data_IF_333716476968
#
_entry.id   IF_333716476968
#
_cell.length_a   1.000
_cell.length_b   1.000
_cell.length_c   1.000
_cell.angle_alpha   90.00
_cell.angle_beta   90.00
_cell.angle_gamma   90.00
#
_symmetry.space_group_name_H-M   'P 1'
#
loop_
_entity.id
_entity.type
_entity.pdbx_description
1 polymer ?
#
# COMPACT_ATOMS: atom_id res chain seq x y z
N UNK A 1 -13.12 -15.91 4.72
CA UNK A 1 -11.77 -16.27 3.58
C UNK A 1 -12.86 -15.64 2.38
N UNK A 2 -12.38 -14.60 1.93
CA UNK A 2 -12.81 -14.46 0.41
C UNK A 2 -12.28 -15.02 -0.21
N UNK A 3 -12.58 -14.77 -1.65
CA UNK A 3 -11.70 -16.08 -3.09
C UNK A 3 -10.70 -15.27 -3.47
N UNK A 4 -9.76 -16.13 -4.08
CA UNK A 4 -9.45 -15.17 -4.67
C UNK A 4 -9.64 -14.00 -6.20
N UNK A 5 -11.09 -14.56 -6.52
CA UNK A 5 -11.37 -13.76 -7.26
C UNK A 5 -11.50 -12.71 -6.59
N UNK A 6 -12.30 -12.31 -5.37
CA UNK A 6 -12.72 -11.38 -4.78
C UNK A 6 -11.36 -10.36 -4.47
N UNK A 7 -10.50 -10.97 -4.29
CA UNK A 7 -9.23 -9.78 -3.04
C UNK A 7 -8.71 -9.37 -4.93
N UNK A 8 -8.67 -9.82 -5.55
CA UNK A 8 -7.86 -9.71 -7.27
C UNK A 8 -9.12 -8.83 -8.04
N UNK A 9 -10.14 -8.88 -7.77
CA UNK A 9 -11.43 -7.80 -8.05
C UNK A 9 -11.27 -6.05 -6.92
N UNK A 10 -10.98 -6.32 -5.86
CA UNK A 10 -10.97 -5.04 -5.35
C UNK A 10 -9.51 -4.68 -5.66
N UNK A 11 -8.39 -5.57 -5.80
CA UNK A 11 -7.20 -4.93 -5.98
C UNK A 11 -7.01 -4.13 -7.53
N UNK A 12 -8.00 -4.54 -8.22
CA UNK A 12 -8.46 -3.53 -9.68
C UNK A 12 -8.64 -2.37 -9.30
N UNK A 13 -10.00 -2.47 -9.33
CA UNK A 13 -10.57 -1.00 -8.89
C UNK A 13 -9.25 -0.32 -7.54
N UNK A 14 -9.00 -0.70 -6.73
CA UNK A 14 -7.45 -0.17 -6.10
C UNK A 14 -7.18 0.99 -6.88
N UNK A 15 -6.43 -0.12 -8.13
CA UNK A 15 -5.47 0.11 -8.95
C UNK A 15 -6.11 1.23 -9.86
N UNK A 16 -7.28 1.56 -10.72
CA UNK A 16 -8.17 2.09 -11.10
C UNK A 16 -8.16 3.23 -10.75
N UNK A 17 -8.45 3.93 -9.20
CA UNK A 17 -8.79 4.66 -8.49
C UNK A 17 -7.74 5.31 -8.49
N UNK A 18 -6.26 4.89 -8.42
CA UNK A 18 -5.07 5.38 -7.82
C UNK A 18 -4.87 6.39 -8.87
N UNK A 19 -5.09 6.03 -10.12
CA UNK A 19 -5.14 7.06 -11.38
C UNK A 19 -5.90 8.45 -11.22
N UNK A 20 -6.87 8.16 -10.70
CA UNK A 20 -8.12 9.17 -10.35
C UNK A 20 -7.81 10.27 -9.64
N UNK A 21 -7.07 10.27 -8.32
CA UNK A 21 -7.00 10.74 -7.12
C UNK A 21 -5.95 11.54 -6.91
N UNK A 22 -5.91 12.37 -7.56
CA UNK A 22 -4.95 13.74 -7.64
C UNK A 22 -5.27 14.81 -7.18
N UNK A 23 -4.62 15.15 -6.03
CA UNK A 23 -4.40 16.55 -5.04
C UNK A 23 -3.97 16.48 -3.41
N UNK A 24 -2.85 17.15 -3.56
CA UNK A 24 -2.50 17.71 -2.14
C UNK A 24 -1.11 17.70 -1.20
N UNK A 25 -0.17 17.76 -0.64
CA UNK A 25 0.82 17.37 -0.18
C UNK A 25 0.96 18.28 1.47
N UNK A 26 1.79 18.24 2.13
CA UNK A 26 3.51 17.35 2.57
C UNK A 26 3.31 17.79 4.80
N UNK A 27 4.48 17.62 5.42
CA UNK A 27 5.25 16.86 5.35
C UNK A 27 6.47 17.45 6.63
N UNK A 28 6.32 16.06 7.60
CA UNK A 28 7.96 16.55 8.51
C UNK A 28 7.21 16.91 10.15
N UNK A 29 7.49 16.56 11.10
CA UNK A 29 9.34 16.66 11.73
C UNK A 29 9.87 15.80 13.13
N UNK A 30 10.61 15.04 13.19
CA UNK A 30 11.01 13.62 12.90
C UNK A 30 11.40 13.48 14.18
N UNK A 31 11.33 11.69 14.15
CA UNK A 31 11.99 10.63 15.08
C UNK A 31 11.91 9.07 14.64
N UNK A 32 12.46 8.33 14.48
CA UNK A 32 12.28 7.16 13.94
C UNK A 32 11.97 5.64 15.09
N UNK A 33 12.12 4.54 14.25
CA UNK A 33 10.74 3.38 14.84
C UNK A 33 10.73 2.55 14.07
N UNK A 34 10.67 1.31 14.05
CA UNK A 34 10.74 -0.08 13.71
C UNK A 34 9.41 -0.93 14.09
N UNK A 35 8.40 -1.50 13.71
CA UNK A 35 7.68 -2.41 14.04
C UNK A 35 7.46 -3.51 12.92
N UNK A 36 7.48 -4.93 13.81
CA UNK A 36 7.33 -6.01 12.87
C UNK A 36 5.76 -6.09 11.43
N UNK A 37 5.85 -6.51 10.34
CA UNK A 37 4.32 -6.33 9.67
C UNK A 37 4.60 -7.82 9.15
N UNK A 38 2.97 -8.20 8.79
CA UNK A 38 2.85 -9.76 8.79
C UNK A 38 2.03 -9.89 7.23
N UNK A 39 1.71 -10.76 6.28
CA UNK A 39 1.57 -11.07 5.52
C UNK A 39 -0.58 -10.97 5.94
N UNK A 40 -1.13 -10.52 5.78
CA UNK A 40 -2.56 -10.08 6.48
C UNK A 40 -3.56 -11.59 6.32
N UNK A 41 -3.03 -12.87 5.68
CA UNK A 41 -4.17 -13.67 5.05
C UNK A 41 -4.73 -14.16 6.27
N UNK A 42 -4.43 -14.26 7.68
CA UNK A 42 -5.19 -14.94 8.65
C UNK A 42 -6.74 -13.20 8.18
N UNK A 43 -6.47 -12.48 7.99
CA UNK A 43 -7.29 -11.08 8.41
C UNK A 43 -8.10 -11.18 6.97
N UNK A 44 -8.38 -12.59 6.25
CA UNK A 44 -8.77 -12.31 4.71
C UNK A 44 -8.19 -11.46 3.67
N UNK A 45 -7.01 -11.11 3.66
CA UNK A 45 -6.24 -10.20 2.74
C UNK A 45 -5.74 -10.41 2.05
N UNK A 46 -4.54 -9.84 1.42
CA UNK A 46 -3.39 -10.52 0.16
C UNK A 46 -1.89 -9.15 0.87
N UNK A 47 -2.72 -8.19 1.90
CA UNK A 47 -1.96 -6.57 1.98
C UNK A 47 -1.33 -7.28 3.36
N UNK A 48 -0.64 -6.35 3.76
CA UNK A 48 0.74 -6.69 4.72
C UNK A 48 -0.24 -5.77 6.07
N UNK A 49 -0.26 -6.34 7.17
CA UNK A 49 -0.82 -5.17 8.58
C UNK A 49 0.58 -4.68 9.93
N UNK A 50 0.30 -4.18 10.39
CA UNK A 50 1.31 -3.86 11.53
C UNK A 50 -0.14 -3.82 12.47
N UNK A 51 0.70 -4.11 13.96
CA UNK A 51 -0.18 -4.18 15.03
C UNK A 51 0.90 -2.70 15.66
N UNK A 52 -0.36 -1.76 16.34
CA UNK A 52 -0.18 -0.51 16.33
C UNK A 52 -1.07 -0.47 18.67
N UNK A 53 -0.61 0.23 19.10
CA UNK A 53 -1.49 0.81 20.41
C UNK A 53 -1.97 2.19 20.22
N UNK A 54 -3.51 2.20 20.36
CA UNK A 54 -3.87 3.43 20.27
C UNK A 54 -4.76 3.89 21.71
N UNK A 55 -4.53 5.21 21.92
CA UNK A 55 -5.04 5.91 22.94
C UNK A 55 -3.84 6.17 24.23
N UNK A 56 -4.64 6.44 25.48
CA UNK A 56 -3.85 5.82 26.52
C UNK A 56 -5.04 5.97 28.13
N UNK A 57 -5.00 4.77 27.98
CA UNK A 57 -3.97 3.39 28.09
C UNK A 57 -4.12 2.95 26.55
N UNK A 58 -2.89 2.53 26.10
CA UNK A 58 -3.22 1.75 25.09
C UNK A 58 -3.76 0.86 24.59
N UNK A 59 -4.71 0.73 23.33
CA UNK A 59 -5.55 -0.92 22.92
C UNK A 59 -4.73 -0.98 21.59
N UNK A 60 -4.42 -2.41 21.49
CA UNK A 60 -4.18 -3.22 20.38
C UNK A 60 -5.12 -2.86 19.47
N UNK A 61 -4.54 -2.54 18.10
CA UNK A 61 -5.13 -2.41 16.72
C UNK A 61 -4.26 -2.97 15.93
N UNK A 62 -4.89 -3.90 14.50
CA UNK A 62 -3.81 -4.53 13.78
C UNK A 62 -4.79 -3.51 12.46
N UNK A 63 -3.88 -3.30 11.97
CA UNK A 63 -4.41 -1.81 10.77
C UNK A 63 -3.37 -2.02 9.14
N UNK A 64 -3.62 -2.43 8.35
CA UNK A 64 -3.29 -2.52 7.36
C UNK A 64 -1.89 -1.13 6.59
N UNK A 65 -1.08 -1.20 6.02
CA UNK A 65 -0.16 -0.51 5.60
C UNK A 65 -0.27 -0.06 4.55
N UNK A 66 -0.99 0.97 4.10
CA UNK A 66 -1.18 1.69 2.28
C UNK A 66 -0.52 2.63 2.47
N UNK A 67 0.29 2.98 1.21
CA UNK A 67 1.12 3.75 0.88
C UNK A 67 0.50 4.74 -0.07
N UNK A 68 -0.97 4.28 -0.66
CA UNK A 68 -1.55 4.95 -1.33
C UNK A 68 -2.62 5.83 -0.85
N UNK A 69 -2.48 5.67 0.60
CA UNK A 69 -3.72 6.70 1.43
C UNK A 69 -2.69 7.71 2.11
N UNK A 70 -3.52 8.58 2.92
CA UNK A 70 -2.80 9.46 3.57
C UNK A 70 -3.55 9.37 4.95
N UNK A 71 -4.81 9.60 4.95
CA UNK A 71 -5.71 9.68 6.35
C UNK A 71 -5.68 8.29 7.38
N UNK A 72 -5.34 7.78 7.60
CA UNK A 72 -5.07 6.69 9.12
C UNK A 72 -6.43 6.43 9.38
N UNK A 73 -7.08 5.68 9.89
CA UNK A 73 -8.19 5.48 10.27
C UNK A 73 -8.21 4.01 11.01
N UNK A 74 -9.51 3.79 11.70
CA UNK A 74 -9.78 2.41 12.90
C UNK A 74 -11.27 2.18 13.35
N UNK A 75 -11.92 0.99 13.71
CA UNK A 75 -13.25 1.49 13.68
C UNK A 75 -13.77 1.98 14.93
N UNK A 76 -14.82 2.45 15.54
CA UNK A 76 -14.70 3.17 16.92
C UNK A 76 -16.01 2.81 17.38
N UNK A 77 -16.06 2.06 18.47
CA UNK A 77 -17.47 2.02 19.54
C UNK A 77 -18.61 3.42 18.90
N UNK A 78 -19.74 2.96 18.66
CA UNK A 78 -21.10 3.73 18.43
C UNK A 78 -20.92 3.62 16.44
N UNK A 79 -20.08 2.40 15.95
CA UNK A 79 -20.33 1.76 15.19
C UNK A 79 -21.52 0.49 15.07
N UNK A 80 -22.58 0.50 14.29
CA UNK A 80 -23.72 -0.34 14.03
C UNK A 80 -23.32 -1.36 13.11
N UNK A 81 -23.41 -2.24 13.97
CA UNK A 81 -22.56 -3.96 13.23
C UNK A 81 -23.90 -4.03 11.85
N UNK A 82 -24.31 -3.25 11.17
CA UNK A 82 -25.04 -3.41 10.07
C UNK A 82 -24.54 -2.37 8.92
N UNK A 83 -23.20 -1.51 9.58
CA UNK A 83 -22.59 -1.10 8.57
C UNK A 83 -21.13 -0.96 8.78
N UNK A 84 -20.90 -1.98 10.02
CA UNK A 84 -19.27 -1.77 10.30
C UNK A 84 -18.73 -2.90 9.80
N UNK A 85 -17.65 -3.05 9.33
CA UNK A 85 -16.99 -4.62 8.56
C UNK A 85 -16.23 -5.70 9.86
N UNK A 86 -17.07 -6.94 10.12
CA UNK A 86 -15.75 -7.61 10.95
C UNK A 86 -14.29 -7.01 11.18
N UNK A 87 -13.84 -7.61 12.17
CA UNK A 87 -12.67 -7.19 12.53
C UNK A 87 -11.98 -7.94 13.58
N UNK A 88 -10.37 -7.83 13.83
CA UNK A 88 -9.50 -8.24 14.67
C UNK A 88 -9.57 -8.61 15.89
N UNK A 89 -9.24 -6.89 16.41
CA UNK A 89 -9.08 -6.37 17.65
C UNK A 89 -10.54 -5.61 17.96
N UNK A 90 -10.26 -5.47 18.80
CA UNK A 90 -11.83 -4.56 19.51
C UNK A 90 -11.99 -3.48 19.31
N UNK A 91 -13.02 -2.71 18.79
CA UNK A 91 -13.48 -1.45 18.90
C UNK A 91 -12.55 -0.78 19.32
N UNK A 92 -12.10 0.50 18.83
CA UNK A 92 -11.66 1.72 19.49
C UNK A 92 -12.53 2.16 20.62
N UNK A 93 -12.41 2.64 22.03
CA UNK A 93 -13.44 3.19 23.10
C UNK A 93 -12.85 4.53 23.13
N UNK A 94 -13.36 6.15 22.00
CA UNK A 94 -12.87 7.19 22.17
C UNK A 94 -13.03 7.66 24.17
N UNK A 95 -14.07 7.28 24.39
CA UNK A 95 -14.78 7.58 25.94
C UNK A 95 -13.42 7.27 27.15
N UNK A 96 -12.85 6.01 26.62
CA UNK A 96 -11.82 5.39 27.47
C UNK A 96 -10.58 5.67 27.44
N UNK A 97 -10.17 6.31 26.29
CA UNK A 97 -8.60 7.42 26.28
C UNK A 97 -8.56 8.39 26.92
N UNK A 98 -7.99 8.93 27.34
CA UNK A 98 -7.96 9.79 28.56
C UNK A 98 -7.00 11.00 27.41
N UNK A 99 -6.15 10.34 26.10
CA UNK A 99 -5.40 11.41 25.38
C UNK A 99 -6.54 11.63 23.93
N UNK A 100 -7.82 10.89 23.87
CA UNK A 100 -8.41 11.41 22.56
C UNK A 100 -8.88 12.76 22.68
N UNK A 101 -9.04 13.68 21.45
CA UNK A 101 -9.71 14.63 21.36
C UNK A 101 -10.29 15.05 19.67
N UNK A 102 -11.70 14.72 19.61
CA UNK A 102 -12.41 15.42 18.62
C UNK A 102 -11.77 16.59 17.96
N UNK A 103 -11.60 16.90 16.34
CA UNK A 103 -11.33 17.76 16.30
C UNK A 103 -12.49 18.81 15.78
N UNK A 104 -12.81 20.42 16.36
CA UNK A 104 -13.63 20.82 15.84
C UNK A 104 -13.67 21.12 14.35
N UNK A 105 -14.70 21.62 14.14
CA UNK A 105 -15.37 21.89 12.50
C UNK A 105 -14.54 23.06 11.89
N UNK A 106 -14.25 24.01 12.70
CA UNK A 106 -13.91 25.43 12.06
C UNK A 106 -11.71 25.38 12.54
N UNK A 107 -11.43 24.26 13.24
CA UNK A 107 -9.87 23.67 12.80
C UNK A 107 -9.35 23.60 11.72
N UNK A 108 -7.91 23.78 11.25
CA UNK A 108 -7.21 23.38 10.69
C UNK A 108 -6.98 22.49 9.91
N UNK A 109 -6.67 21.05 10.92
CA UNK A 109 -6.88 20.06 10.57
C UNK A 109 -8.42 19.15 9.77
N UNK A 110 -9.27 19.70 10.38
CA UNK A 110 -10.34 19.77 9.74
C UNK A 110 -10.49 20.61 7.79
N UNK A 111 -10.35 21.36 7.79
CA UNK A 111 -9.91 22.21 6.43
C UNK A 111 -9.21 21.46 5.69
N UNK A 112 -7.94 20.73 6.64
CA UNK A 112 -7.14 20.19 5.93
C UNK A 112 -7.32 19.00 5.00
N UNK A 113 -8.36 18.02 5.57
CA UNK A 113 -8.70 16.92 4.56
C UNK A 113 -9.44 17.42 3.16
N UNK A 114 -10.09 18.41 3.05
CA UNK A 114 -10.52 18.88 1.97
C UNK A 114 -9.76 19.15 0.77
N UNK A 115 -8.26 19.10 1.22
CA UNK A 115 -7.08 19.64 0.16
C UNK A 115 -6.74 18.76 -0.26
N UNK A 116 -6.87 17.46 0.21
CA UNK A 116 -6.28 15.79 -0.07
C UNK A 116 -7.62 15.17 -0.53
N UNK A 117 -8.54 15.76 -1.05
CA UNK A 117 -9.66 15.32 -1.61
C UNK A 117 -10.51 14.33 -0.92
N UNK A 118 -10.21 14.37 0.46
CA UNK A 118 -11.08 13.77 1.14
C UNK A 118 -12.52 14.73 2.00
N UNK A 119 -13.45 14.04 1.99
CA UNK A 119 -14.51 14.53 2.34
C UNK A 119 -14.42 14.70 3.76
N UNK A 120 -14.80 15.94 3.96
CA UNK A 120 -15.17 16.96 5.24
C UNK A 120 -16.41 17.41 5.92
N UNK A 121 -16.44 17.47 7.31
CA UNK A 121 -18.07 17.55 7.79
C UNK A 121 -18.40 18.02 8.87
N UNK A 122 -19.20 18.85 9.64
CA UNK A 122 -20.09 19.17 11.03
C UNK A 122 -20.81 18.52 11.35
N UNK A 123 -21.00 17.74 12.32
CA UNK A 123 -21.57 16.82 12.88
C UNK A 123 -22.25 18.07 14.17
N UNK A 124 -23.84 17.87 14.27
CA UNK A 124 -24.92 18.81 15.29
C UNK A 124 -23.76 19.21 16.33
N UNK A 125 -22.66 18.40 17.45
CA UNK A 125 -22.23 18.43 18.28
C UNK A 125 -20.84 19.81 17.58
N UNK A 126 -20.54 20.06 17.12
CA UNK A 126 -19.73 20.86 16.60
C UNK A 126 -18.60 20.28 16.42
N UNK A 127 -18.10 18.88 16.63
CA UNK A 127 -17.46 18.01 15.61
C UNK A 127 -16.51 17.11 14.63
N UNK A 128 -15.68 17.84 13.99
CA UNK A 128 -15.44 17.68 12.41
C UNK A 128 -15.69 15.74 12.72
N UNK A 129 -16.39 15.70 10.90
CA UNK A 129 -16.38 14.33 10.92
C UNK A 129 -15.76 14.46 8.93
N UNK A 130 -15.27 12.91 8.93
CA UNK A 130 -14.26 12.65 7.60
C UNK A 130 -15.10 11.31 6.86
N UNK A 131 -14.61 11.68 5.35
CA UNK A 131 -15.18 10.51 4.65
C UNK A 131 -14.29 10.26 3.91
N UNK A 132 -14.20 8.72 3.76
CA UNK A 132 -12.98 8.80 2.39
C UNK A 132 -13.45 7.75 1.40
N UNK A 133 -13.31 7.63 0.34
CA UNK A 133 -13.79 6.57 -0.81
C UNK A 133 -12.73 5.85 -1.07
N UNK A 134 -12.62 4.56 -0.80
CA UNK A 134 -11.69 4.34 -2.05
C UNK A 134 -12.13 3.74 -3.20
N UNK A 135 -11.07 3.42 -3.99
CA UNK A 135 -11.48 2.90 -5.27
C UNK A 135 -12.11 1.35 -5.57
N UNK A 136 -11.86 0.62 -4.51
CA UNK A 136 -12.76 -0.89 -4.43
C UNK A 136 -14.29 -0.14 -4.20
N UNK A 137 -14.64 0.63 -4.10
CA UNK A 137 -15.80 1.16 -4.01
C UNK A 137 -16.37 1.28 -2.03
N UNK A 138 -15.22 0.56 -1.28
CA UNK A 138 -14.86 0.79 0.14
C UNK A 138 -15.42 1.81 0.68
N UNK A 139 -15.80 2.96 1.66
CA UNK A 139 -15.99 3.87 2.68
C UNK A 139 -15.88 3.76 3.73
N UNK A 140 -14.94 4.58 4.03
CA UNK A 140 -14.99 4.81 5.63
C UNK A 140 -15.49 6.29 6.05
N UNK A 141 -16.22 6.44 7.29
CA UNK A 141 -17.32 7.87 7.78
C UNK A 141 -17.28 8.02 8.92
N UNK A 142 -16.88 8.79 9.98
CA UNK A 142 -16.69 9.22 10.79
C UNK A 142 -16.25 10.60 11.70
N UNK A 143 -15.76 10.32 13.47
CA UNK A 143 -15.35 11.46 13.60
C UNK A 143 -14.36 11.85 13.55
N UNK A 144 -13.25 13.30 12.92
CA UNK A 144 -11.99 13.36 12.87
C UNK A 144 -10.86 13.76 14.37
N UNK A 145 -10.43 12.68 14.24
CA UNK A 145 -9.90 13.21 15.83
C UNK A 145 -8.41 12.89 15.58
N UNK A 146 -7.69 13.22 16.86
CA UNK A 146 -6.48 13.26 17.38
C UNK A 146 -6.23 12.17 18.62
N UNK A 147 -5.46 11.31 18.81
CA UNK A 147 -4.96 10.49 20.14
C UNK A 147 -3.46 10.21 20.47
N UNK A 148 -3.02 9.43 20.96
CA UNK A 148 -2.00 8.78 21.35
C UNK A 148 -1.79 7.51 20.36
N UNK A 149 -1.21 7.61 19.23
CA UNK A 149 -0.22 6.54 18.67
C UNK A 149 1.04 5.79 19.12
N UNK A 150 1.08 4.32 19.60
CA UNK A 150 2.58 3.66 19.98
C UNK A 150 2.59 3.04 19.20
N UNK A 151 3.52 2.73 18.20
CA UNK A 151 4.53 2.22 17.41
C UNK A 151 4.86 0.77 17.86
N UNK A 152 5.78 1.73 19.12
CA UNK A 152 6.62 0.41 19.81
C UNK A 152 6.71 0.96 21.27
N UNK A 153 7.35 -0.15 22.28
CA UNK A 153 7.65 1.12 23.59
C UNK A 153 8.84 2.43 23.46
N UNK A 154 9.47 2.70 22.62
CA UNK A 154 10.71 3.53 22.53
C UNK A 154 9.74 4.66 21.67
N UNK A 155 8.55 4.51 21.16
CA UNK A 155 7.95 5.45 19.73
C UNK A 155 6.61 5.70 19.97
N UNK A 156 5.96 6.73 20.56
CA UNK A 156 4.26 7.25 19.96
C UNK A 156 4.53 8.48 19.31
N UNK A 157 3.36 9.07 19.00
CA UNK A 157 3.05 9.98 18.26
C UNK A 157 2.07 10.49 18.74
N UNK A 158 2.33 11.43 19.83
CA UNK A 158 1.11 12.04 20.50
C UNK A 158 0.43 12.97 19.81
N UNK A 159 -0.70 13.20 19.61
CA UNK A 159 -2.30 13.68 18.65
C UNK A 159 -2.02 13.96 17.18
N UNK A 160 -1.55 12.30 17.05
CA UNK A 160 -1.72 11.85 15.97
C UNK A 160 -3.37 11.66 15.32
N UNK A 161 -3.31 11.89 14.48
CA UNK A 161 -4.45 12.45 13.83
C UNK A 161 -5.29 11.13 12.76
N UNK A 162 -6.79 10.37 12.97
CA UNK A 162 -6.64 9.62 12.39
C UNK A 162 -8.27 9.45 12.31
N UNK A 163 -8.97 9.08 11.34
CA UNK A 163 -9.96 8.99 11.63
C UNK A 163 -11.12 7.87 12.49
N UNK A 164 -11.43 8.35 13.30
CA UNK A 164 -12.56 7.58 14.02
C UNK A 164 -14.04 7.01 13.34
N UNK A 165 -13.52 5.90 12.83
CA UNK A 165 -14.79 5.25 12.00
C UNK A 165 -15.90 5.16 12.33
N UNK A 166 -17.57 5.27 12.32
CA UNK A 166 -18.43 5.18 12.62
C UNK A 166 -19.16 4.44 11.59
N UNK A 167 -19.43 3.83 10.46
CA UNK A 167 -19.38 3.19 9.54
C UNK A 167 -18.33 2.93 8.39
N UNK A 168 -17.88 1.41 8.72
CA UNK A 168 -16.82 1.28 7.23
C UNK A 168 -17.62 0.13 6.37
N UNK A 169 -17.78 0.57 5.31
CA UNK A 169 -18.61 -0.35 4.38
C UNK A 169 -18.20 -0.78 3.36
N UNK A 170 -18.56 -1.91 2.84
CA UNK A 170 -17.92 -2.64 1.10
C UNK A 170 -16.27 -3.25 1.86
N UNK A 171 -15.82 -3.40 2.83
CA UNK A 171 -14.57 -4.26 3.52
C UNK A 171 -15.07 -5.49 3.75
N UNK A 172 -14.15 -6.49 3.57
CA UNK A 172 -14.30 -8.16 4.02
C UNK A 172 -13.28 -8.63 4.53
N UNK A 173 -11.99 -7.71 4.40
CA UNK A 173 -10.68 -8.35 5.62
C UNK A 173 -11.25 -8.10 6.66
N UNK A 174 -10.40 -8.51 7.64
CA UNK A 174 -10.59 -7.85 9.27
C UNK A 174 -9.56 -7.25 9.68
N UNK A 175 -9.18 -6.28 9.44
CA UNK A 175 -7.94 -5.24 9.89
C UNK A 175 -9.15 -4.54 10.80
N UNK A 176 -8.72 -3.74 11.87
CA UNK A 176 -9.35 -2.65 12.15
C UNK A 176 -9.17 -1.23 11.57
N UNK A 177 -8.79 -1.18 10.22
CA UNK A 177 -8.74 -0.31 9.55
C UNK A 177 -7.09 -0.08 9.21
N UNK A 178 -6.38 1.21 8.54
CA UNK A 178 -5.38 1.09 7.68
C UNK A 178 -4.48 2.07 8.75
N UNK A 179 -3.73 2.10 7.91
CA UNK A 179 -2.30 3.25 8.35
C UNK A 179 -1.61 3.70 7.21
N UNK A 180 -2.33 5.11 7.16
CA UNK A 180 -1.64 5.66 5.37
C UNK A 180 -0.16 6.31 5.80
N UNK A 181 0.56 5.90 4.26
CA UNK A 181 1.80 6.08 4.69
C UNK A 181 2.42 6.74 3.36
N UNK A 182 0.88 7.60 2.52
CA UNK A 182 1.15 8.27 1.41
C UNK A 182 1.84 9.50 1.79
N UNK A 183 1.88 10.63 1.30
CA UNK A 183 3.35 11.64 0.78
C UNK A 183 2.18 13.04 1.28
N UNK A 184 1.00 12.98 1.63
CA UNK A 184 0.15 13.83 2.23
C UNK A 184 0.55 14.84 3.63
N UNK A 185 0.19 15.55 4.14
CA UNK A 185 0.16 15.97 5.33
C UNK A 185 -0.53 15.36 6.73
N UNK A 186 -1.74 14.50 6.20
CA UNK A 186 -2.06 13.19 7.32
C UNK A 186 -1.80 12.68 7.59
N UNK A 187 -0.39 12.03 6.39
CA UNK A 187 0.22 10.23 6.66
C UNK A 187 0.78 10.28 7.94
N UNK A 188 1.36 8.66 8.57
CA UNK A 188 2.39 8.47 9.58
C UNK A 188 3.23 9.00 9.22
N UNK A 189 3.87 8.90 7.90
CA UNK A 189 5.01 9.50 7.83
C UNK A 189 5.23 10.84 8.00
N UNK A 190 4.56 11.82 7.70
CA UNK A 190 4.15 13.10 7.65
C UNK A 190 4.13 13.52 9.50
N UNK A 191 3.12 12.67 10.44
CA UNK A 191 2.67 12.72 11.35
C UNK A 191 3.66 12.40 12.52
N UNK A 192 4.56 11.12 11.98
CA UNK A 192 5.58 11.12 13.11
C UNK A 192 6.90 11.79 12.78
N UNK A 193 6.86 12.72 11.49
CA UNK A 193 7.41 13.59 11.08
C UNK A 193 8.94 13.16 10.56
N UNK A 194 8.74 12.05 10.12
CA UNK A 194 9.87 11.40 9.40
C UNK A 194 10.09 12.46 8.10
N UNK A 195 11.51 11.95 6.91
CA UNK A 195 10.83 11.94 5.76
C UNK A 195 11.79 10.95 4.67
N UNK A 196 11.49 9.76 5.61
CA UNK A 196 11.72 8.63 5.35
C UNK A 196 11.09 7.65 6.03
N UNK A 197 10.82 6.63 5.29
CA UNK A 197 10.44 4.82 5.78
C UNK A 197 10.96 3.96 5.18
N UNK A 198 10.66 2.83 5.82
CA UNK A 198 11.02 1.40 4.45
C UNK A 198 10.46 0.32 5.16
N UNK A 199 10.31 -0.62 4.59
CA UNK A 199 9.40 -1.80 4.79
C UNK A 199 10.45 -2.95 4.34
N UNK A 200 10.00 -4.28 4.92
CA UNK A 200 10.26 -4.94 3.88
C UNK A 200 9.10 -6.39 3.74
N UNK A 201 8.54 -7.11 3.30
CA UNK A 201 7.59 -7.19 3.27
C UNK A 201 7.50 -9.22 2.75
N UNK A 202 7.23 -9.88 3.91
CA UNK A 202 7.36 -11.33 3.65
C UNK A 202 6.50 -12.16 3.16
N UNK A 203 7.29 -13.20 2.07
CA UNK A 203 6.39 -13.79 1.45
C UNK A 203 5.12 -14.69 1.64
N UNK A 204 5.01 -14.99 2.91
CA UNK A 204 4.49 -15.90 3.66
C UNK A 204 3.90 -15.61 4.84
N UNK A 205 2.92 -15.80 5.55
CA UNK A 205 3.07 -15.54 6.91
C UNK A 205 3.52 -16.19 7.90
N UNK A 206 4.74 -17.13 7.81
CA UNK A 206 5.16 -17.62 8.59
C UNK A 206 7.01 -16.79 8.72
N UNK A 207 7.16 -16.02 8.08
CA UNK A 207 8.25 -14.97 8.13
C UNK A 207 7.21 -13.41 8.77
N UNK A 208 8.24 -13.02 9.82
CA UNK A 208 7.92 -11.32 9.61
C UNK A 208 8.61 -10.81 8.91
N UNK A 209 8.22 -9.61 8.03
CA UNK A 209 9.04 -8.33 8.08
C UNK A 209 9.10 -7.15 9.07
N UNK A 210 9.50 -6.14 8.31
CA UNK A 210 9.18 -4.89 9.19
C UNK A 210 8.84 -3.79 8.59
N UNK A 211 8.15 -3.03 9.52
CA UNK A 211 7.92 -1.05 9.14
C UNK A 211 8.85 -0.40 9.95
N UNK A 212 9.69 0.18 8.92
CA UNK A 212 10.90 1.15 10.07
C UNK A 212 10.46 2.80 9.75
N UNK A 213 9.76 3.55 10.63
CA UNK A 213 9.80 4.84 10.03
C UNK A 213 10.91 5.50 10.43
N UNK A 214 11.38 6.28 9.78
CA UNK A 214 12.64 7.13 10.05
C UNK A 214 13.39 6.24 9.10
N UNK A 215 14.67 6.65 8.38
CA UNK A 215 15.83 6.05 7.92
C UNK A 215 17.39 6.67 7.93
N UNK A 216 17.74 5.76 8.94
CA UNK A 216 19.68 5.52 8.61
C UNK A 216 19.79 6.30 7.58
N UNK A 217 20.48 7.37 7.09
CA UNK A 217 20.86 8.01 5.61
C UNK A 217 21.90 7.44 4.69
N UNK A 218 21.54 6.33 4.31
CA UNK A 218 21.99 5.39 3.17
C UNK A 218 23.17 5.00 3.49
N UNK A 219 23.54 3.55 3.77
CA UNK A 219 24.95 3.11 3.48
C UNK A 219 24.23 2.89 1.77
N UNK A 220 24.40 3.63 0.73
CA UNK A 220 23.54 4.11 -1.04
C UNK A 220 24.23 2.78 -1.43
N UNK A 221 25.68 2.01 -1.19
CA UNK A 221 26.29 1.20 -1.71
C UNK A 221 25.43 -0.25 -1.82
N UNK A 222 24.60 -0.52 -0.55
CA UNK A 222 23.50 -1.79 -0.37
C UNK A 222 21.80 -1.08 -1.24
N UNK A 223 21.75 -0.52 -1.85
CA UNK A 223 20.00 -0.23 -2.58
C UNK A 223 20.57 -0.06 -3.83
N UNK A 224 19.69 -0.67 -4.78
CA UNK A 224 19.55 -0.13 -6.29
C UNK A 224 18.26 1.36 -6.49
N UNK A 225 18.86 2.63 -6.26
CA UNK A 225 18.37 3.65 -6.23
C UNK A 225 17.68 4.47 -7.02
N UNK A 226 16.30 4.62 -7.67
CA UNK A 226 15.62 5.35 -8.69
C UNK A 226 15.12 6.60 -8.05
N UNK A 227 15.22 7.75 -8.71
CA UNK A 227 14.32 8.70 -8.13
C UNK A 227 12.94 8.93 -8.65
N UNK A 228 12.57 9.22 -7.14
CA UNK A 228 11.10 9.02 -6.45
C UNK A 228 10.64 10.81 -7.15
N UNK A 229 9.47 10.35 -7.80
CA UNK A 229 8.64 11.80 -8.16
C UNK A 229 7.30 11.80 -7.36
N UNK A 230 7.20 13.23 -6.76
CA UNK A 230 6.22 13.59 -6.32
C UNK A 230 5.24 14.53 -7.77
N UNK A 231 3.74 14.53 -7.83
CA UNK A 231 3.15 15.02 -8.27
C UNK A 231 2.44 15.80 -7.74
N UNK A 232 2.44 17.34 -7.79
CA UNK A 232 2.11 18.83 -7.49
C UNK A 232 0.11 18.24 -6.79
N UNK A 233 -0.27 17.45 -7.76
CA UNK A 233 -1.46 16.94 -7.72
C UNK A 233 -1.55 15.91 -7.27
N UNK A 234 -0.93 14.82 -7.33
CA UNK A 234 -0.88 13.59 -6.58
C UNK A 234 -0.11 13.65 -5.89
N UNK A 235 -0.14 14.20 -4.78
CA UNK A 235 1.07 14.12 -3.61
C UNK A 235 0.93 13.34 -2.40
N UNK A 236 -0.89 12.46 -2.39
CA UNK A 236 -0.55 10.68 -1.64
C UNK A 236 0.48 9.98 -2.20
N UNK A 237 0.70 10.41 -3.85
CA UNK A 237 1.25 8.85 -4.47
C UNK A 237 2.54 9.30 -4.52
N UNK A 238 3.80 8.20 -4.45
CA UNK A 238 5.18 7.93 -5.15
C UNK A 238 4.82 7.67 -6.06
N UNK A 239 5.62 7.94 -6.93
CA UNK A 239 6.03 7.36 -8.62
C UNK A 239 7.57 7.29 -8.57
N UNK A 240 7.89 6.13 -9.35
CA UNK A 240 8.94 5.62 -10.10
C UNK A 240 8.92 5.64 -11.56
N UNK A 241 10.12 6.33 -12.44
CA UNK A 241 10.01 5.38 -13.51
C UNK A 241 10.67 4.37 -13.63
N UNK A 242 10.17 3.38 -14.02
CA UNK A 242 10.00 2.12 -14.68
C UNK A 242 10.11 2.79 -16.43
N UNK A 243 11.71 1.62 -16.27
CA UNK A 243 11.94 1.69 -18.05
C UNK A 243 12.53 1.14 -18.96
N UNK A 244 11.90 -0.16 -18.47
CA UNK A 244 11.65 -1.78 -19.18
C UNK A 244 11.57 -2.79 -18.36
N UNK A 245 11.48 -4.26 -18.55
CA UNK A 245 11.43 -5.50 -17.85
C UNK A 245 12.80 -6.14 -18.43
N UNK A 246 13.07 -7.48 -17.93
CA UNK A 246 13.84 -8.62 -18.17
C UNK A 246 13.18 -9.56 -17.81
N UNK A 247 13.65 -10.77 -18.71
CA UNK A 247 13.09 -12.05 -18.46
C UNK A 247 14.10 -12.68 -18.75
N UNK A 248 14.43 -13.97 -17.93
CA UNK A 248 15.74 -14.54 -17.90
C UNK A 248 16.96 -13.84 -18.44
N UNK A 249 17.21 -12.94 -17.76
CA UNK A 249 18.43 -12.13 -17.81
C UNK A 249 18.25 -10.98 -19.25
N UNK A 250 17.17 -11.45 -20.13
CA UNK A 250 17.11 -10.56 -21.12
C UNK A 250 15.86 -9.18 -21.30
N UNK A 251 16.76 -8.21 -21.40
CA UNK A 251 15.26 -6.95 -21.42
C UNK A 251 14.50 -7.42 -22.88
N UNK A 252 13.65 -6.68 -22.49
CA UNK A 252 12.21 -6.95 -23.22
C UNK A 252 12.56 -5.68 -24.44
N UNK A 253 11.38 -6.00 -25.56
CA UNK A 253 11.47 -4.79 -26.57
C UNK A 253 10.47 -4.33 -26.57
N UNK A 254 9.85 -3.74 -25.74
CA UNK A 254 9.33 -2.81 -25.37
C UNK A 254 9.37 -1.04 -25.87
N UNK A 255 8.75 -0.42 -26.55
CA UNK A 255 8.60 1.14 -26.45
C UNK A 255 9.02 1.85 -25.58
N UNK A 256 10.00 2.88 -25.46
CA UNK A 256 9.93 3.67 -23.89
C UNK A 256 8.53 4.73 -23.98
N UNK A 257 8.08 5.06 -25.36
CA UNK A 257 6.37 5.43 -24.88
C UNK A 257 5.61 4.69 -23.95
N UNK A 258 5.34 3.84 -23.79
CA UNK A 258 4.41 2.86 -22.87
C UNK A 258 5.19 2.96 -21.60
N UNK A 259 6.03 3.31 -20.94
CA UNK A 259 6.45 3.50 -19.80
C UNK A 259 6.44 5.22 -19.14
N UNK A 260 6.08 5.93 -20.62
CA UNK A 260 6.29 7.41 -19.94
C UNK A 260 5.22 7.95 -18.97
N UNK A 261 4.20 7.65 -18.83
CA UNK A 261 3.08 7.56 -17.50
C UNK A 261 3.92 7.26 -16.08
N UNK A 262 4.95 6.43 -16.10
CA UNK A 262 5.63 6.15 -14.75
C UNK A 262 4.22 4.84 -14.17
N UNK A 263 5.24 4.73 -12.59
CA UNK A 263 4.78 3.89 -12.11
C UNK A 263 4.11 4.40 -10.71
N UNK A 264 2.85 4.13 -9.96
CA UNK A 264 3.17 4.17 -8.76
C UNK A 264 3.61 3.66 -8.03
N UNK A 265 4.23 3.60 -6.54
CA UNK A 265 4.56 2.76 -5.61
C UNK A 265 3.49 2.26 -4.49
N UNK A 266 2.45 1.35 -4.73
CA UNK A 266 1.19 1.37 -3.35
C UNK A 266 1.95 -0.20 -3.14
N UNK A 267 1.38 -0.26 -1.91
CA UNK A 267 1.92 -1.34 -0.54
C UNK A 267 0.14 -1.85 -0.59
N UNK A 268 -0.72 -1.41 -0.81
CA UNK A 268 -2.36 -1.92 -1.12
C UNK A 268 -2.74 -2.99 -2.15
N UNK A 269 -2.30 -2.13 -2.99
CA UNK A 269 -2.74 -3.54 -4.98
C UNK A 269 -1.57 -4.61 -4.42
N UNK A 270 -1.92 -5.48 -4.88
CA UNK A 270 -1.40 -6.79 -4.70
C UNK A 270 -0.28 -7.07 -5.87
N UNK A 271 -1.18 -7.15 -7.28
CA UNK A 271 -0.37 -7.26 -8.14
C UNK A 271 -0.02 -6.19 -8.88
N UNK A 272 1.35 -6.17 -9.54
CA UNK A 272 1.76 -5.11 -10.30
C UNK A 272 0.68 -4.66 -11.77
N UNK A 273 0.54 -3.48 -11.99
CA UNK A 273 -0.37 -3.28 -12.99
C UNK A 273 0.69 -2.31 -14.00
N UNK A 274 1.21 -3.56 -15.07
CA UNK A 274 1.96 -2.60 -16.29
C UNK A 274 1.05 -2.37 -17.66
N UNK A 275 1.27 -0.87 -18.33
CA UNK A 275 0.84 -0.15 -19.05
C UNK A 275 0.63 -1.90 -20.32
N UNK A 276 0.04 -2.04 -21.16
CA UNK A 276 -1.22 -2.91 -22.11
C UNK A 276 -0.10 -3.50 -22.94
N UNK A 277 0.79 -2.72 -23.68
CA UNK A 277 2.07 -3.13 -24.66
C UNK A 277 3.12 -3.78 -23.61
N UNK A 278 3.33 -3.18 -22.13
CA UNK A 278 4.94 -3.80 -21.46
C UNK A 278 4.07 -5.42 -21.05
N UNK A 279 2.75 -5.44 -20.32
CA UNK A 279 2.26 -6.36 -20.26
C UNK A 279 2.02 -7.75 -20.96
N UNK A 280 1.77 -7.04 -22.43
CA UNK A 280 1.93 -8.28 -23.26
C UNK A 280 3.26 -8.70 -23.86
N UNK A 281 4.35 -7.95 -23.91
CA UNK A 281 5.42 -8.42 -23.89
C UNK A 281 6.22 -8.86 -22.69
N UNK A 282 6.09 -9.24 -21.92
CA UNK A 282 5.97 -9.48 -20.12
C UNK A 282 5.58 -10.94 -20.60
N UNK A 283 4.25 -11.16 -20.55
CA UNK A 283 3.43 -12.16 -20.70
C UNK A 283 3.68 -12.95 -21.64
N UNK A 284 4.21 -12.94 -22.85
CA UNK A 284 4.39 -13.80 -24.23
C UNK A 284 5.94 -14.36 -23.93
N UNK A 285 7.26 -13.16 -23.01
CA UNK A 285 8.30 -13.99 -23.26
C UNK A 285 8.28 -14.76 -21.60
N UNK A 286 7.20 -14.49 -20.58
CA UNK A 286 7.41 -15.44 -19.89
C UNK A 286 6.31 -17.24 -20.00
N UNK A 287 5.39 -16.90 -21.01
CA UNK A 287 4.99 -18.07 -21.49
C UNK A 287 5.83 -18.78 -22.28
N UNK A 288 6.81 -18.11 -23.03
CA UNK A 288 8.05 -19.16 -23.54
C UNK A 288 9.04 -19.48 -22.99
N UNK A 289 9.09 -18.96 -22.03
CA UNK A 289 10.12 -19.65 -20.90
C UNK A 289 9.56 -21.00 -20.32
N UNK A 290 8.31 -20.66 -19.61
CA UNK A 290 7.35 -21.51 -18.64
C UNK A 290 6.58 -22.51 -19.73
N UNK A 291 7.48 -22.79 -21.06
CA UNK A 291 6.34 -24.04 -21.97
C UNK A 291 6.34 -24.85 -21.92
N UNK A 292 7.34 -25.54 -20.84
CA UNK A 292 7.21 -27.14 -20.09
C UNK A 292 5.92 -27.04 -18.90
N UNK A 293 5.42 -26.15 -18.37
CA UNK A 293 4.38 -26.10 -17.37
C UNK A 293 3.27 -26.47 -18.38
N UNK A 294 2.20 -27.35 -17.66
CA UNK A 294 0.92 -27.29 -18.40
C UNK A 294 0.24 -25.76 -17.98
N UNK A 295 -0.60 -25.12 -18.91
CA UNK A 295 -1.05 -23.90 -18.99
C UNK A 295 -2.90 -24.28 -18.35
N UNK A 296 -2.94 -23.49 -16.93
CA UNK A 296 -4.07 -23.79 -16.37
C UNK A 296 -5.22 -22.99 -17.24
N UNK A 297 -6.65 -23.12 -17.21
CA UNK A 297 -7.57 -22.51 -17.41
C UNK A 297 -7.94 -21.51 -16.49
N UNK A 298 -8.43 -20.37 -16.99
CA UNK A 298 -9.08 -19.42 -16.16
C UNK A 298 -10.34 -18.16 -16.66
N UNK A 299 -11.41 -17.95 -16.01
CA UNK A 299 -12.09 -17.59 -16.90
C UNK A 299 -11.90 -15.97 -17.20
N UNK A 300 -12.14 -15.78 -18.24
CA UNK A 300 -11.97 -14.27 -18.86
C UNK A 300 -12.02 -12.85 -18.29
N UNK A 301 -12.88 -13.11 -17.01
CA UNK A 301 -12.94 -11.97 -16.01
C UNK A 301 -11.77 -11.75 -14.74
N UNK A 302 -10.85 -12.76 -15.48
CA UNK A 302 -9.92 -13.00 -14.16
C UNK A 302 -8.85 -12.06 -14.39
N UNK A 303 -7.80 -11.27 -13.69
CA UNK A 303 -7.47 -10.41 -13.26
C UNK A 303 -5.93 -11.22 -13.83
N UNK A 304 -6.02 -12.52 -13.39
CA UNK A 304 -4.54 -12.70 -14.04
C UNK A 304 -4.48 -13.73 -14.84
N UNK A 305 -4.30 -13.67 -16.44
CA UNK A 305 -4.69 -14.47 -17.36
C UNK A 305 -3.96 -15.46 -18.01
N UNK A 306 -2.81 -15.58 -17.15
CA UNK A 306 -1.14 -16.74 -16.86
C UNK A 306 -1.16 -17.36 -15.68
N UNK A 307 -1.50 -18.61 -15.91
CA UNK A 307 -1.66 -19.39 -14.97
C UNK A 307 -1.36 -21.17 -15.40
N UNK A 308 -0.75 -21.66 -14.73
CA UNK A 308 0.00 -23.06 -15.03
C UNK A 308 -0.22 -23.64 -13.85
N UNK A 309 -0.39 -25.46 -14.32
CA UNK A 309 -0.20 -26.44 -13.07
C UNK A 309 1.08 -26.25 -12.61
N UNK A 310 1.31 -26.63 -11.21
CA UNK A 310 2.88 -26.28 -10.65
C UNK A 310 2.64 -27.20 -9.94
N UNK A 311 4.00 -28.15 -9.27
CA UNK A 311 3.52 -28.95 -8.89
C UNK A 311 5.40 -29.58 -9.25
N UNK A 312 5.95 -30.21 -7.63
CA UNK A 312 6.94 -30.51 -7.75
C UNK A 312 8.19 -29.13 -7.78
N UNK A 313 9.40 -29.61 -8.82
CA UNK A 313 10.48 -28.26 -8.47
C UNK A 313 9.85 -27.63 -9.74
N UNK A 314 9.32 -26.13 -9.27
CA UNK A 314 9.04 -24.91 -10.35
C UNK A 314 10.42 -24.47 -10.80
N UNK A 315 10.94 -24.41 -12.12
CA UNK A 315 11.96 -23.72 -12.69
C UNK A 315 11.23 -22.40 -12.98
N UNK A 316 11.29 -21.33 -12.04
CA UNK A 316 10.69 -19.88 -12.49
C UNK A 316 11.34 -19.03 -12.78
N UNK A 317 11.55 -18.36 -14.54
CA UNK A 317 12.42 -18.25 -14.73
C UNK A 317 12.28 -16.30 -14.25
N UNK A 318 13.49 -15.74 -14.14
CA UNK A 318 14.34 -14.73 -13.20
C UNK A 318 13.49 -13.65 -14.00
N UNK A 319 12.71 -13.06 -13.49
CA UNK A 319 11.97 -11.26 -13.57
C UNK A 319 12.59 -9.96 -13.15
N UNK A 320 12.83 -9.13 -13.70
CA UNK A 320 13.50 -8.28 -13.25
C UNK A 320 13.55 -6.62 -14.05
N UNK A 321 13.02 -5.81 -12.63
CA UNK A 321 12.16 -4.39 -12.83
C UNK A 321 13.32 -3.48 -13.39
N UNK A 322 13.45 -2.39 -14.40
CA UNK A 322 14.73 -2.00 -14.61
C UNK A 322 13.77 -0.73 -14.64
N UNK A 323 14.72 0.19 -13.73
CA UNK A 323 14.22 1.65 -13.22
C UNK A 323 14.84 2.77 -13.95
N UNK A 324 14.68 3.42 -13.60
CA UNK A 324 15.70 5.08 -14.33
C UNK A 324 16.70 4.60 -13.58
N UNK A 325 18.24 5.23 -14.33
CA UNK A 325 19.07 5.63 -13.69
C UNK A 325 19.54 4.07 -13.86
N UNK A 326 19.47 3.05 -14.83
CA UNK A 326 19.90 1.71 -14.56
C UNK A 326 19.48 0.91 -13.15
N UNK A 327 18.33 1.43 -12.34
CA UNK A 327 18.55 0.66 -10.92
C UNK A 327 17.66 -0.28 -11.34
N UNK A 328 18.15 -1.40 -11.73
CA UNK A 328 17.66 -2.85 -11.89
C UNK A 328 16.69 -3.68 -10.07
N UNK A 329 15.99 -4.14 -9.96
CA UNK A 329 15.58 -4.81 -9.24
C UNK A 329 15.18 -6.06 -9.74
N UNK A 330 15.63 -7.25 -9.75
CA UNK A 330 15.40 -9.15 -9.88
C UNK A 330 14.39 -9.04 -8.81
N UNK A 331 13.20 -9.65 -9.23
CA UNK A 331 12.16 -10.00 -8.16
C UNK A 331 12.55 -11.92 -7.76
N UNK A 332 12.12 -11.63 -6.14
CA UNK A 332 11.70 -13.10 -5.73
C UNK A 332 11.09 -13.72 -6.41
N UNK A 333 10.84 -15.02 -6.45
CA UNK A 333 10.20 -16.15 -7.29
C UNK A 333 8.48 -15.76 -6.49
N UNK A 334 8.41 -15.27 -5.12
CA UNK A 334 6.94 -15.39 -4.74
C UNK A 334 6.47 -14.24 -4.89
N UNK A 335 7.12 -13.24 -5.62
CA UNK A 335 7.18 -12.14 -6.41
C UNK A 335 6.67 -11.55 -7.64
N UNK A 336 7.24 -13.27 -8.49
CA UNK A 336 6.73 -13.33 -9.76
C UNK A 336 5.28 -14.53 -9.64
N UNK A 337 5.38 -15.29 -9.24
CA UNK A 337 4.21 -16.00 -9.17
C UNK A 337 3.11 -15.77 -7.74
N UNK A 338 1.97 -15.60 -8.13
CA UNK A 338 0.82 -15.61 -7.29
C UNK A 338 -0.31 -17.04 -7.41
N UNK A 339 -0.21 -17.97 -6.56
CA UNK A 339 -1.23 -18.71 -7.02
C UNK A 339 -1.67 -19.93 -8.08
N UNK A 340 -0.46 -20.09 -8.75
CA UNK A 340 -0.20 -20.64 -10.02
C UNK A 340 0.00 -19.88 -11.09
N UNK A 341 -0.43 -18.29 -10.85
CA UNK A 341 -0.30 -17.34 -11.82
C UNK A 341 0.78 -16.43 -11.87
N UNK A 342 1.28 -15.96 -13.49
CA UNK A 342 2.19 -14.98 -12.98
C UNK A 342 1.77 -13.50 -12.90
N UNK A 343 2.00 -13.16 -11.74
CA UNK A 343 1.61 -12.25 -10.39
C UNK A 343 1.92 -10.70 -11.28
N UNK A 344 1.33 -10.36 -12.42
CA UNK A 344 0.88 -9.07 -12.92
C UNK A 344 -0.24 -9.26 -13.91
N UNK A 345 -1.05 -7.81 -14.38
CA UNK A 345 -2.13 -7.23 -14.92
C UNK A 345 -1.71 -6.62 -15.48
N UNK A 346 -2.65 -6.32 -17.19
CA UNK A 346 -2.91 -5.02 -17.71
C UNK A 346 -3.00 -3.66 -16.76
N UNK A 347 -2.62 -2.90 -17.42
CA UNK A 347 -3.64 -1.37 -16.47
C UNK A 347 -4.62 -1.31 -17.22
N UNK A 348 -4.70 -1.32 -18.17
CA UNK A 348 -5.92 -1.55 -19.40
C UNK A 348 -5.80 -0.52 -20.58
N UNK A 349 -5.03 0.54 -20.12
CA UNK A 349 -4.62 1.72 -20.99
C UNK A 349 -3.25 1.92 -20.97
N UNK A 350 -2.66 2.43 -22.16
CA UNK A 350 -1.40 2.37 -21.99
C UNK A 350 -0.71 4.02 -21.71
N UNK A 351 -1.60 5.25 -21.91
CA UNK A 351 -1.71 6.25 -21.52
C UNK A 351 -1.42 6.62 -19.82
N UNK A 352 -2.21 5.48 -19.37
CA UNK A 352 -2.82 5.52 -17.66
C UNK A 352 -1.25 5.24 -16.99
N UNK A 353 -0.60 5.72 -15.90
CA UNK A 353 0.18 5.16 -14.81
C UNK A 353 0.01 3.60 -14.67
N UNK A 354 0.99 2.86 -14.31
CA UNK A 354 1.22 1.74 -14.30
C UNK A 354 1.22 1.42 -12.69
N UNK A 355 1.31 0.70 -11.61
CA UNK A 355 1.15 0.63 -10.41
C UNK A 355 2.29 -0.46 -10.13
N UNK A 356 3.63 -0.76 -8.99
CA UNK A 356 4.30 -1.89 -8.64
C UNK A 356 3.20 -1.73 -7.43
N UNK A 357 2.80 -3.20 -7.26
CA UNK A 357 1.75 -3.74 -6.33
C UNK A 357 3.14 -4.42 -5.67
N UNK A 358 2.19 -4.97 -4.10
CA UNK A 358 3.35 -5.09 -3.04
C UNK A 358 3.18 -6.83 -3.49
N UNK A 359 3.08 -7.53 -4.37
CA UNK A 359 3.76 -9.16 -4.30
C UNK A 359 4.90 -8.46 -4.98
N UNK A 360 5.20 -7.68 -6.15
CA UNK A 360 6.63 -7.60 -6.28
C UNK A 360 7.27 -7.05 -5.37
N UNK A 361 7.27 -6.43 -4.47
CA UNK A 361 7.96 -5.68 -3.34
C UNK A 361 8.62 -6.95 -2.65
N UNK A 362 7.85 -8.07 -2.25
CA UNK A 362 8.25 -9.43 -1.49
C UNK A 362 9.78 -9.54 -1.26
N UNK A 363 10.41 -9.77 -0.05
CA UNK A 363 11.41 -9.80 0.11
C UNK A 363 12.55 -8.91 -0.12
N UNK A 364 12.26 -7.84 -0.86
CA UNK A 364 12.86 -6.56 -0.58
C UNK A 364 12.52 -5.26 0.64
N UNK A 365 13.83 -5.05 0.94
CA UNK A 365 13.80 -3.38 1.75
C UNK A 365 13.12 -2.52 0.50
N UNK A 366 12.15 -1.77 0.58
CA UNK A 366 11.43 -0.78 -0.01
C UNK A 366 11.81 0.30 0.73
N UNK A 367 12.90 1.40 0.56
CA UNK A 367 13.22 2.48 1.39
C UNK A 367 12.44 3.81 0.49
N UNK A 368 11.77 4.59 1.16
CA UNK A 368 11.23 5.73 0.53
C UNK A 368 12.14 6.81 1.52
N UNK A 369 12.97 7.27 0.65
CA UNK A 369 13.49 8.67 1.01
C UNK A 369 12.68 9.93 0.60
N UNK A 370 11.60 10.37 1.14
CA UNK A 370 10.51 11.20 0.46
C UNK A 370 11.19 12.74 0.95
N UNK A 371 12.72 12.95 1.70
CA UNK A 371 13.32 14.18 1.57
C UNK A 371 14.21 14.44 0.70
N UNK A 372 14.65 13.06 0.11
CA UNK A 372 15.25 13.02 -0.79
C UNK A 372 15.49 13.13 -2.21
N UNK A 373 13.87 12.42 -2.14
CA UNK A 373 13.29 12.25 -3.33
C UNK A 373 13.69 11.01 -4.21
N UNK A 374 14.04 9.67 -3.55
CA UNK A 374 14.39 8.67 -4.12
C UNK A 374 13.69 7.22 -3.85
N UNK A 375 13.64 6.30 -4.34
CA UNK A 375 13.30 5.01 -3.27
C UNK A 375 14.59 3.68 -3.74
N UNK A 376 14.70 3.12 -2.85
CA UNK A 376 15.43 2.51 -2.97
C UNK A 376 14.88 1.13 -2.79
N UNK A 377 15.73 -0.39 -3.35
CA UNK A 377 15.21 -1.62 -3.19
C UNK A 377 16.16 -2.14 -3.29
N UNK A 378 16.62 -3.21 -1.75
CA UNK A 378 17.64 -4.27 -1.34
C UNK A 378 16.99 -5.58 -0.99
N UNK A 379 17.62 -6.51 -2.02
CA UNK A 379 16.93 -7.90 -1.53
C UNK A 379 17.65 -8.48 -0.38
N UNK A 380 16.65 -9.64 -0.01
CA UNK A 380 17.02 -10.29 1.35
C UNK A 380 17.24 -8.86 2.31
N UNK A 381 16.05 -7.59 2.33
CA UNK A 381 15.49 -7.10 3.82
C UNK A 381 14.66 -7.70 4.37
N UNK A 382 14.17 -8.56 4.64
CA UNK A 382 13.42 -9.56 5.36
C UNK A 382 14.52 -10.97 5.62
#
# INVERSE_FOLDING_TARGET
MPSTADVLRRDRLRADSIRQGLNGTDGAKRGDATVPTTLGSSLDTLEYVVTVGLGTPAVTQTVLMDTGSDVSWVQCRLCPAATCHPQKDKLFDPARSATYSAFRCDSAACKGLGRHLYGNGCSRRGRCQYAIRYGDGSNTTGTYGADKLTLNPARAVDRFRFGCSHAAQLFTDMADGLVGLGGGSPSLVSQAGTKAFSYCLPPTPSYSGFLTLGAPRAASSRFAVTPMYKSSDAGTFYFVLLRGIAVAGRRLRVPPSAFRAGAVMDSGTVVTRLPPEAYRALRAAFRKEMRMYPRRAVPPSSLLDTCFNLTGDVKVPSVSLVFERGATVELDASGIILRGCLAFASAGDDGAPGIIGNVQQRTLEVLYDVGGGAVGFRRGGC
#
